data_IF_590322352414
#
_entry.id   IF_590322352414
#
_cell.length_a   1.000
_cell.length_b   1.000
_cell.length_c   1.000
_cell.angle_alpha   90.00
_cell.angle_beta   90.00
_cell.angle_gamma   90.00
#
_symmetry.space_group_name_H-M   'P 1'
#
loop_
_entity.id
_entity.type
_entity.pdbx_description
1 polymer ?
#
# COMPACT_ATOMS: atom_id res chain seq x y z
N UNK A 1 9.11 -4.68 45.07
CA UNK A 1 9.78 -4.80 44.04
C UNK A 1 9.65 -3.16 43.30
N UNK A 2 10.57 -2.63 43.11
CA UNK A 2 10.64 -1.11 42.41
C UNK A 2 10.12 -1.28 41.44
N UNK A 3 9.20 -0.64 40.98
CA UNK A 3 8.96 0.04 39.40
C UNK A 3 10.17 0.03 38.59
N UNK A 4 10.53 -0.79 37.55
CA UNK A 4 11.69 -0.16 37.05
C UNK A 4 11.17 1.55 35.96
N UNK A 5 11.97 2.61 36.21
CA UNK A 5 11.72 3.52 35.54
C UNK A 5 11.82 3.62 34.26
N UNK A 6 11.51 2.66 33.25
CA UNK A 6 12.14 2.88 31.99
C UNK A 6 11.23 3.43 30.92
N UNK A 7 11.93 4.19 30.76
CA UNK A 7 11.01 4.88 29.31
C UNK A 7 11.11 3.89 28.02
N UNK A 8 9.37 3.88 27.63
CA UNK A 8 9.25 3.19 26.77
C UNK A 8 8.68 3.48 25.65
N UNK A 9 8.95 5.10 25.38
CA UNK A 9 8.46 5.89 24.44
C UNK A 9 9.15 5.92 23.68
N UNK A 10 11.22 5.98 23.59
CA UNK A 10 12.26 5.25 22.41
C UNK A 10 11.85 3.60 22.16
N UNK A 11 11.34 3.05 22.42
CA UNK A 11 10.81 1.74 21.86
C UNK A 11 9.77 1.95 21.01
N UNK A 12 8.55 2.86 21.53
CA UNK A 12 7.39 2.66 20.40
C UNK A 12 7.72 3.62 19.52
N UNK A 13 8.77 4.36 19.33
CA UNK A 13 9.59 5.33 18.49
C UNK A 13 9.79 4.32 17.17
N UNK A 14 10.84 3.47 17.51
CA UNK A 14 11.00 2.45 16.88
C UNK A 14 10.11 0.91 16.31
N UNK A 15 9.12 1.32 16.60
CA UNK A 15 8.20 0.14 16.51
C UNK A 15 7.52 0.46 15.03
N UNK A 16 7.25 -0.93 14.11
CA UNK A 16 6.52 -0.45 12.89
C UNK A 16 5.19 -0.17 12.86
N UNK A 17 4.72 -0.39 14.08
CA UNK A 17 3.03 -0.41 14.63
C UNK A 17 2.87 1.32 14.44
N UNK A 18 2.17 1.93 13.40
CA UNK A 18 1.88 3.43 14.05
C UNK A 18 1.04 3.17 15.42
N UNK A 19 1.60 4.20 16.14
CA UNK A 19 0.80 3.94 17.43
C UNK A 19 0.56 5.60 17.76
N UNK A 20 -0.88 6.73 18.33
CA UNK A 20 -1.49 7.81 18.32
C UNK A 20 -1.94 7.63 20.05
N UNK A 21 -1.41 8.79 20.42
CA UNK A 21 -1.93 9.15 21.53
C UNK A 21 -2.91 10.50 21.53
N UNK A 22 -4.00 10.42 21.57
CA UNK A 22 -4.92 11.79 21.75
C UNK A 22 -5.45 12.29 22.94
N UNK A 23 -5.48 13.62 23.27
CA UNK A 23 -6.61 14.09 24.54
C UNK A 23 -7.89 13.70 23.73
N UNK A 24 -8.86 14.07 25.20
CA UNK A 24 -10.24 13.98 24.99
C UNK A 24 -10.35 15.52 24.11
N UNK A 25 -9.62 16.27 23.62
CA UNK A 25 -10.34 17.29 22.40
C UNK A 25 -9.86 17.25 21.05
N UNK A 26 -9.51 15.60 20.92
CA UNK A 26 -8.48 15.27 19.56
C UNK A 26 -7.75 16.05 19.41
N UNK A 27 -6.48 16.26 20.18
CA UNK A 27 -5.29 16.76 19.91
C UNK A 27 -4.62 15.58 19.80
N UNK A 28 -3.55 15.68 19.08
CA UNK A 28 -2.30 14.37 19.03
C UNK A 28 -1.37 14.99 20.63
N UNK A 29 -1.21 14.09 21.63
CA UNK A 29 -0.31 14.31 22.44
C UNK A 29 0.87 13.71 22.14
N UNK A 30 0.93 12.59 21.32
CA UNK A 30 1.90 11.67 20.84
C UNK A 30 2.17 10.74 19.72
N UNK A 31 2.68 10.74 18.72
CA UNK A 31 2.88 9.87 17.61
C UNK A 31 3.96 9.27 17.38
N UNK A 32 4.35 7.80 16.99
CA UNK A 32 5.37 7.52 16.42
C UNK A 32 5.55 7.82 14.92
N UNK A 33 6.98 7.81 14.60
CA UNK A 33 7.12 7.92 13.26
C UNK A 33 6.15 7.49 12.11
N UNK A 34 6.02 6.26 12.21
CA UNK A 34 5.05 5.34 11.18
C UNK A 34 3.84 5.84 11.51
N UNK A 35 3.28 6.40 12.41
CA UNK A 35 2.36 7.19 12.63
C UNK A 35 2.25 8.46 11.78
N UNK A 36 3.22 9.57 12.10
CA UNK A 36 3.36 10.48 11.53
C UNK A 36 3.10 9.78 9.40
N UNK A 37 3.50 8.84 9.08
CA UNK A 37 3.54 8.69 7.71
C UNK A 37 2.24 8.25 7.62
N UNK A 38 1.56 7.60 8.39
CA UNK A 38 0.18 7.20 7.96
C UNK A 38 -1.21 8.24 8.03
N UNK A 39 -0.46 9.26 8.71
CA UNK A 39 -1.20 10.57 8.32
C UNK A 39 -1.15 11.70 6.72
N UNK A 40 -0.40 10.94 6.00
CA UNK A 40 -0.43 11.26 5.01
C UNK A 40 -1.53 10.43 4.15
N UNK A 41 -1.90 9.43 4.44
CA UNK A 41 -3.44 8.75 3.59
C UNK A 41 -4.49 8.66 4.58
N UNK A 42 -4.56 9.42 5.91
CA UNK A 42 -5.83 9.36 6.57
C UNK A 42 -6.00 10.26 7.40
N UNK A 43 -6.76 11.08 7.60
CA UNK A 43 -7.62 12.53 8.62
C UNK A 43 -7.16 11.57 10.00
N UNK A 44 -6.65 12.73 10.43
CA UNK A 44 -6.51 13.33 12.26
C UNK A 44 -8.23 12.44 12.61
N UNK A 45 -9.23 13.16 11.95
CA UNK A 45 -10.58 12.91 12.56
C UNK A 45 -11.14 11.81 12.65
N UNK A 46 -10.69 11.18 11.15
CA UNK A 46 -11.25 9.85 11.33
C UNK A 46 -10.26 8.80 11.56
N UNK A 47 -9.22 8.91 12.34
CA UNK A 47 -8.57 7.84 13.19
C UNK A 47 -8.67 8.40 14.55
N UNK A 48 -8.99 9.08 15.10
CA UNK A 48 -10.00 9.62 16.11
C UNK A 48 -11.27 9.11 16.31
N UNK A 49 -11.70 9.05 15.34
CA UNK A 49 -12.93 8.52 15.65
C UNK A 49 -13.23 7.10 15.49
N UNK A 50 -12.10 6.27 14.82
CA UNK A 50 -11.48 4.61 15.23
C UNK A 50 -11.70 4.57 16.45
N UNK A 51 -10.89 5.31 17.36
CA UNK A 51 -10.51 5.03 18.43
C UNK A 51 -11.32 5.50 19.83
N UNK A 52 -12.52 5.79 19.40
CA UNK A 52 -13.73 6.10 20.21
C UNK A 52 -14.70 5.00 19.57
N UNK A 53 -14.78 4.34 18.33
CA UNK A 53 -15.96 3.49 18.41
C UNK A 53 -15.31 2.29 18.28
N UNK A 54 -13.90 1.91 18.85
CA UNK A 54 -13.22 0.89 19.49
C UNK A 54 -12.44 0.35 20.84
N UNK A 55 -12.90 1.55 21.57
CA UNK A 55 -12.80 1.81 22.67
C UNK A 55 -13.45 0.67 23.49
N UNK A 56 -12.60 0.33 24.82
CA UNK A 56 -13.34 -0.66 25.76
C UNK A 56 -14.25 0.34 26.46
N UNK A 57 -15.35 -0.66 27.11
CA UNK A 57 -16.59 0.04 28.04
C UNK A 57 -15.81 0.77 29.27
N UNK A 58 -14.58 -0.11 29.88
CA UNK A 58 -13.99 0.33 30.73
C UNK A 58 -12.74 0.82 30.57
N UNK A 59 -11.97 1.24 31.76
CA UNK A 59 -10.87 1.36 32.04
C UNK A 59 -9.65 0.49 31.25
N UNK A 60 -8.39 0.22 29.84
CA UNK A 60 -8.05 -0.71 29.90
C UNK A 60 -7.82 -0.74 28.59
N UNK A 61 -7.53 -1.81 28.12
CA UNK A 61 -7.04 -2.23 26.25
C UNK A 61 -7.78 -3.20 25.82
N UNK A 62 -8.54 -3.01 24.66
CA UNK A 62 -8.97 -3.87 23.78
C UNK A 62 -8.15 -3.93 22.12
N UNK A 63 -7.53 -5.03 21.74
CA UNK A 63 -7.10 -5.27 20.53
C UNK A 63 -8.75 -5.90 19.64
N UNK A 64 -8.97 -5.17 18.41
CA UNK A 64 -10.31 -5.83 18.14
C UNK A 64 -9.50 -5.99 16.36
N UNK A 65 -10.44 -7.34 15.95
CA UNK A 65 -9.55 -7.41 14.76
C UNK A 65 -10.60 -7.01 13.47
N UNK A 66 -9.99 -6.35 12.96
CA UNK A 66 -10.76 -5.42 11.61
C UNK A 66 -10.09 -5.27 10.65
N UNK A 67 -10.45 -5.44 9.16
CA UNK A 67 -9.27 -4.25 7.94
C UNK A 67 -9.56 -3.47 7.63
N UNK A 68 -8.05 -2.61 8.01
CA UNK A 68 -8.38 -1.37 7.67
C UNK A 68 -7.14 -0.65 6.28
N UNK A 69 -7.22 -0.40 5.26
CA UNK A 69 -6.70 -0.34 4.28
C UNK A 69 -6.35 1.07 3.68
N UNK A 70 -5.39 2.07 3.77
CA UNK A 70 -4.85 3.22 4.01
C UNK A 70 -3.82 3.43 2.97
N UNK A 71 -3.88 3.27 2.15
CA UNK A 71 -3.27 3.07 0.36
C UNK A 71 -1.93 1.99 0.74
N UNK A 72 -0.98 2.33 0.69
CA UNK A 72 0.64 1.33 1.59
C UNK A 72 0.34 0.51 2.78
N UNK A 73 -0.58 1.46 3.58
CA UNK A 73 -0.89 0.48 4.80
C UNK A 73 -1.97 -0.62 5.15
N UNK A 74 -1.62 -1.67 5.10
CA UNK A 74 -2.98 -2.59 6.04
C UNK A 74 -2.83 -2.92 7.18
N UNK A 75 -4.00 -3.22 7.89
CA UNK A 75 -4.00 -3.25 9.23
C UNK A 75 -5.05 -4.50 9.07
N UNK A 76 -4.59 -5.76 9.96
CA UNK A 76 -5.34 -6.62 10.24
C UNK A 76 -6.10 -6.56 11.16
N UNK A 77 -5.53 -5.58 12.82
CA UNK A 77 -5.95 -5.17 13.59
C UNK A 77 -6.08 -4.08 14.09
N UNK A 78 -6.57 -3.19 15.28
CA UNK A 78 -6.09 -1.99 16.17
C UNK A 78 -6.25 -2.72 17.70
N UNK A 79 -5.61 -1.63 18.98
CA UNK A 79 -6.14 -1.86 20.31
C UNK A 79 -6.04 -0.45 20.56
N UNK A 80 -6.98 -0.40 21.13
CA UNK A 80 -7.66 0.72 21.69
C UNK A 80 -7.22 0.75 22.86
N UNK A 81 -6.76 1.85 23.31
CA UNK A 81 -6.58 1.63 25.11
C UNK A 81 -6.91 3.05 25.81
N UNK A 82 -7.43 3.17 26.95
CA UNK A 82 -7.22 4.14 27.68
C UNK A 82 -7.62 4.32 29.51
N UNK A 83 -6.36 4.64 29.70
CA UNK A 83 -6.71 4.68 31.88
C UNK A 83 -6.88 5.49 32.76
N UNK A 84 -7.18 6.72 32.14
CA UNK A 84 -8.42 7.61 32.54
C UNK A 84 -9.24 8.74 31.51
N UNK A 85 -10.03 9.45 31.25
CA UNK A 85 -11.27 10.30 30.93
C UNK A 85 -10.29 11.26 29.54
N UNK A 86 -9.39 11.40 29.79
CA UNK A 86 -8.27 12.77 29.35
C UNK A 86 -7.65 12.34 28.11
N UNK A 87 -7.49 10.82 28.22
CA UNK A 87 -6.55 10.28 27.15
C UNK A 87 -7.15 9.46 26.35
N UNK A 88 -6.82 8.88 25.17
CA UNK A 88 -7.21 7.64 24.37
C UNK A 88 -5.90 7.45 23.34
N UNK A 89 -5.16 5.87 23.31
CA UNK A 89 -4.65 5.47 22.52
C UNK A 89 -4.94 4.58 21.42
N UNK A 90 -4.61 4.18 20.65
CA UNK A 90 -4.37 3.56 19.32
C UNK A 90 -2.90 3.81 18.66
N UNK A 91 -3.23 1.85 18.61
CA UNK A 91 -2.23 1.18 17.75
C UNK A 91 -2.48 0.16 16.62
N UNK A 92 -2.00 0.14 15.77
CA UNK A 92 -2.64 -0.36 14.41
C UNK A 92 -1.72 -1.90 14.28
N UNK A 93 -1.98 -3.14 13.71
CA UNK A 93 -1.32 -3.91 13.43
C UNK A 93 -1.09 -4.68 12.07
N UNK A 94 0.32 -4.34 11.69
CA UNK A 94 -0.07 -4.49 10.05
C UNK A 94 0.12 -6.26 9.48
N UNK A 95 -0.93 -5.50 8.76
CA UNK A 95 -1.65 -7.44 7.79
C UNK A 95 -0.39 -7.42 7.40
N UNK A 96 0.27 -9.11 7.29
CA UNK A 96 1.24 -9.22 6.66
C UNK A 96 1.51 -9.49 5.95
N UNK A 97 2.81 -8.46 4.57
CA UNK A 97 2.74 -8.60 3.57
C UNK A 97 2.97 -9.96 3.29
N UNK A 98 2.77 -10.41 2.02
CA UNK A 98 2.69 -11.83 1.64
C UNK A 98 4.19 -11.87 0.78
N UNK A 99 4.86 -12.93 1.90
CA UNK A 99 6.43 -12.70 1.23
C UNK A 99 6.23 -13.79 0.06
N UNK A 100 7.29 -13.08 -0.78
CA UNK A 100 7.42 -13.86 -2.24
C UNK A 100 7.67 -15.17 -1.74
N UNK A 101 6.98 -16.40 -2.87
CA UNK A 101 6.92 -17.58 -2.66
C UNK A 101 8.33 -18.04 -2.85
N UNK A 102 9.27 -17.19 -3.21
CA UNK A 102 11.05 -17.90 -4.19
C UNK A 102 11.17 -16.67 -4.34
N UNK A 103 12.60 -16.65 -4.12
CA UNK A 103 14.03 -15.59 -4.32
C UNK A 103 13.45 -15.35 -6.03
N UNK A 104 13.55 -13.72 -6.39
CA UNK A 104 13.61 -13.35 -7.52
C UNK A 104 14.83 -13.12 -7.86
N UNK A 105 14.59 -14.30 -9.19
CA UNK A 105 15.90 -14.50 -10.03
C UNK A 105 16.37 -13.60 -10.64
N UNK A 106 16.93 -12.44 -10.27
CA UNK A 106 17.13 -11.09 -10.71
C UNK A 106 18.11 -11.24 -12.00
N UNK A 107 18.98 -12.18 -12.16
CA UNK A 107 19.61 -12.90 -13.33
C UNK A 107 18.77 -12.97 -14.66
N UNK A 108 18.03 -13.52 -14.54
CA UNK A 108 17.00 -13.39 -15.70
C UNK A 108 15.97 -12.41 -16.32
N UNK A 109 15.72 -11.09 -15.85
CA UNK A 109 15.31 -9.87 -15.63
C UNK A 109 16.53 -9.02 -16.67
N UNK A 110 15.45 -8.11 -17.66
CA UNK A 110 15.81 -7.24 -18.38
C UNK A 110 16.53 -5.78 -18.25
N UNK A 111 16.91 -5.32 -18.23
CA UNK A 111 16.68 -4.18 -18.49
C UNK A 111 15.58 -3.47 -19.13
N UNK A 112 14.81 -2.10 -18.82
CA UNK A 112 13.64 -2.20 -19.51
C UNK A 112 12.91 -0.90 -19.34
N UNK A 113 12.67 -0.07 -20.50
CA UNK A 113 11.92 1.28 -20.07
C UNK A 113 10.74 0.75 -20.05
N UNK A 114 9.93 0.81 -18.67
CA UNK A 114 8.95 0.26 -18.18
C UNK A 114 7.63 1.41 -18.86
N UNK A 115 7.88 2.81 -19.77
CA UNK A 115 6.86 3.30 -20.22
C UNK A 115 6.55 3.14 -21.55
N UNK A 116 7.83 2.29 -22.44
CA UNK A 116 7.65 1.50 -23.87
C UNK A 116 6.99 0.40 -23.28
N UNK A 117 6.55 -0.43 -22.62
CA UNK A 117 6.13 -1.04 -22.23
C UNK A 117 4.37 -1.24 -21.90
N UNK A 118 4.33 -0.21 -20.74
CA UNK A 118 3.44 0.19 -20.77
C UNK A 118 2.23 0.89 -22.39
N UNK A 119 2.93 1.73 -22.62
CA UNK A 119 2.33 2.10 -24.22
C UNK A 119 1.69 0.77 -25.21
N UNK A 120 2.85 -0.16 -25.43
CA UNK A 120 2.56 -1.07 -26.19
C UNK A 120 1.62 -1.81 -25.41
N UNK A 121 1.30 -2.28 -24.20
CA UNK A 121 -0.01 -2.91 -23.44
C UNK A 121 -1.24 -1.99 -23.96
N UNK A 122 -1.26 -0.35 -23.88
CA UNK A 122 -2.18 0.22 -24.07
C UNK A 122 -2.49 0.12 -25.34
N UNK A 123 -1.65 0.12 -26.24
CA UNK A 123 -1.69 0.43 -28.00
C UNK A 123 -2.83 -1.31 -27.49
N UNK A 124 -2.09 -2.25 -27.95
CA UNK A 124 -3.20 -3.48 -27.63
C UNK A 124 -4.38 -3.60 -27.10
N UNK A 125 -4.71 -2.70 -25.95
CA UNK A 125 -5.80 -3.03 -25.08
C UNK A 125 -6.86 -1.79 -26.31
N UNK A 126 -6.52 -0.68 -26.81
CA UNK A 126 -7.58 0.07 -27.60
C UNK A 126 -7.69 -0.76 -28.99
N UNK A 127 -7.01 -1.67 -29.21
CA UNK A 127 -6.91 -2.30 -30.61
C UNK A 127 -8.70 -3.42 -30.16
N UNK A 128 -9.38 -3.56 -29.17
CA UNK A 128 -10.06 -4.09 -28.47
C UNK A 128 -11.49 -3.32 -27.63
N UNK A 129 -11.01 -2.42 -27.98
CA UNK A 129 -12.20 -1.91 -26.70
C UNK A 129 -11.75 -0.22 -27.11
N UNK A 130 -12.84 0.57 -26.82
CA UNK A 130 -13.17 2.28 -27.39
C UNK A 130 -13.00 2.81 -26.06
N UNK A 131 -13.07 2.27 -25.01
CA UNK A 131 -12.90 3.50 -23.85
C UNK A 131 -11.78 4.37 -23.85
N UNK A 132 -12.15 5.57 -23.49
CA UNK A 132 -11.06 7.03 -23.58
C UNK A 132 -10.41 6.73 -22.43
N UNK A 133 -8.59 6.77 -22.60
CA UNK A 133 -7.76 6.67 -21.50
C UNK A 133 -6.83 7.85 -21.76
N UNK A 134 -6.83 8.32 -20.08
CA UNK A 134 -5.65 9.47 -20.18
C UNK A 134 -4.83 8.21 -19.39
N UNK A 135 -3.04 9.15 -19.80
CA UNK A 135 -2.02 8.81 -19.34
C UNK A 135 -1.18 9.76 -19.04
N UNK A 136 -0.56 9.15 -17.69
CA UNK A 136 0.32 10.38 -16.78
C UNK A 136 1.55 9.53 -16.45
N UNK A 137 2.33 9.64 -17.33
CA UNK A 137 3.94 8.93 -16.66
C UNK A 137 4.75 10.00 -16.74
N UNK A 138 5.84 9.57 -16.07
CA UNK A 138 7.17 9.98 -15.74
C UNK A 138 7.67 9.73 -16.89
N UNK A 139 8.46 10.44 -17.74
CA UNK A 139 9.24 10.10 -18.75
C UNK A 139 10.70 9.81 -18.28
N UNK A 140 10.74 10.50 -16.98
CA UNK A 140 11.87 10.03 -16.74
C UNK A 140 12.70 9.18 -15.79
N UNK A 141 11.44 7.93 -15.60
CA UNK A 141 11.71 7.30 -15.12
C UNK A 141 13.38 6.69 -15.72
N UNK A 142 13.99 5.96 -14.80
CA UNK A 142 15.03 5.01 -15.06
C UNK A 142 14.70 3.85 -15.57
N UNK A 143 15.38 3.37 -16.67
CA UNK A 143 15.54 2.18 -17.15
C UNK A 143 15.46 1.04 -15.57
N UNK A 144 15.08 -0.36 -15.36
CA UNK A 144 15.16 -1.23 -14.63
C UNK A 144 14.84 -2.75 -15.15
N UNK A 145 15.39 -3.74 -13.83
CA UNK A 145 15.62 -5.19 -14.40
C UNK A 145 13.97 -5.49 -13.84
N UNK A 146 13.91 -6.05 -15.08
CA UNK A 146 11.73 -6.75 -14.82
C UNK A 146 11.97 -7.53 -15.93
N UNK A 147 11.13 -8.62 -15.58
CA UNK A 147 10.42 -9.81 -16.59
C UNK A 147 9.27 -9.32 -17.35
N UNK A 148 9.82 -8.91 -18.48
CA UNK A 148 8.82 -8.47 -19.67
C UNK A 148 7.96 -9.15 -19.99
N UNK A 149 7.65 -10.41 -20.12
CA UNK A 149 6.80 -10.99 -20.96
C UNK A 149 5.30 -11.20 -19.19
N UNK A 150 6.04 -11.54 -18.02
CA UNK A 150 5.58 -11.37 -16.61
C UNK A 150 4.29 -10.43 -16.55
N UNK A 151 5.38 -9.00 -16.93
CA UNK A 151 4.80 -7.75 -16.80
C UNK A 151 3.73 -7.32 -17.56
N UNK A 152 4.15 -7.54 -19.02
CA UNK A 152 3.19 -7.28 -19.93
C UNK A 152 1.77 -8.30 -19.67
N UNK A 153 2.32 -9.49 -19.09
CA UNK A 153 1.14 -10.46 -19.27
C UNK A 153 0.13 -9.38 -18.02
N UNK A 154 0.82 -9.20 -16.83
CA UNK A 154 -0.33 -8.67 -15.84
C UNK A 154 -0.73 -6.87 -15.82
N UNK A 155 -0.16 -6.44 -16.83
CA UNK A 155 -0.70 -5.18 -17.16
C UNK A 155 -2.07 -5.48 -18.42
N UNK A 156 -2.17 -6.17 -19.30
CA UNK A 156 -3.05 -7.09 -19.93
C UNK A 156 -4.14 -7.48 -18.90
N UNK A 157 -3.79 -7.94 -17.93
CA UNK A 157 -5.24 -8.55 -16.85
C UNK A 157 -5.33 -7.22 -16.33
N UNK A 158 -4.68 -6.31 -15.48
CA UNK A 158 -5.06 -4.89 -15.43
C UNK A 158 -5.86 -4.32 -16.03
N UNK A 159 -5.52 -3.96 -17.22
CA UNK A 159 -6.25 -3.41 -18.10
C UNK A 159 -7.87 -3.79 -18.29
N UNK A 160 -7.62 -5.03 -18.74
CA UNK A 160 -8.84 -5.90 -18.68
C UNK A 160 -9.55 -6.31 -18.11
N UNK A 161 -9.41 -6.00 -16.77
CA UNK A 161 -10.74 -5.76 -15.98
C UNK A 161 -11.57 -4.56 -15.91
N UNK A 162 -11.02 -3.13 -16.61
CA UNK A 162 -11.96 -2.48 -16.53
C UNK A 162 -12.16 -1.71 -17.61
N UNK A 163 -12.58 -3.28 -18.75
CA UNK A 163 -13.03 -3.51 -20.31
C UNK A 163 -14.35 -2.38 -20.36
N UNK A 164 -15.07 -2.03 -19.59
CA UNK A 164 -16.35 -1.67 -19.53
C UNK A 164 -16.45 -0.76 -18.85
N UNK A 165 -15.65 0.13 -18.46
CA UNK A 165 -15.52 1.02 -17.89
C UNK A 165 -15.56 2.40 -19.08
N UNK A 166 -16.46 3.64 -18.32
CA UNK A 166 -16.43 5.36 -19.73
C UNK A 166 -15.41 5.59 -19.75
N UNK A 167 -14.15 5.95 -18.76
CA UNK A 167 -13.04 6.17 -18.93
C UNK A 167 -12.16 5.70 -18.06
N UNK A 168 -10.82 5.51 -18.50
CA UNK A 168 -9.59 4.87 -17.21
C UNK A 168 -8.56 5.84 -17.63
N UNK A 169 -8.34 6.09 -16.06
CA UNK A 169 -6.68 6.82 -15.86
C UNK A 169 -5.81 6.05 -15.15
N UNK A 170 -4.88 6.42 -15.92
CA UNK A 170 -3.53 5.71 -16.17
C UNK A 170 -2.36 6.29 -15.63
N UNK A 171 -1.81 5.91 -14.38
CA UNK A 171 -0.72 7.30 -13.93
C UNK A 171 1.03 6.15 -13.30
N UNK A 172 1.39 6.37 -13.99
CA UNK A 172 3.16 5.81 -13.83
C UNK A 172 3.79 7.18 -12.66
N UNK A 173 4.48 6.31 -12.00
CA UNK A 173 5.19 7.63 -11.09
C UNK A 173 6.29 6.84 -9.88
N UNK A 174 7.47 7.70 -9.82
CA UNK A 174 8.16 7.20 -8.77
C UNK A 174 7.89 7.30 -6.80
N UNK A 175 7.27 6.62 -6.39
CA UNK A 175 7.05 6.90 -5.00
C UNK A 175 8.63 7.08 -4.04
N UNK A 176 8.52 8.52 -3.86
CA UNK A 176 9.94 9.20 -3.21
C UNK A 176 9.63 8.50 -1.41
N UNK A 177 10.37 8.21 -1.15
CA UNK A 177 11.14 7.43 -0.07
C UNK A 177 10.44 6.31 0.80
N UNK A 178 9.71 5.75 -0.42
CA UNK A 178 9.71 4.48 -0.28
C UNK A 178 9.91 3.33 -1.09
N UNK A 179 10.72 2.21 -0.05
CA UNK A 179 11.41 0.87 -0.81
C UNK A 179 11.06 -0.40 -0.08
N UNK A 180 11.59 -1.39 -1.12
CA UNK A 180 11.61 -2.60 -0.83
C UNK A 180 12.73 -3.00 -0.66
N UNK A 181 12.72 -4.13 0.06
CA UNK A 181 14.20 -4.84 0.95
C UNK A 181 14.14 -5.97 -0.08
N UNK A 182 14.87 -6.00 -1.59
CA UNK A 182 15.45 -7.14 -2.16
C UNK A 182 16.35 -8.13 -2.22
N UNK A 183 16.66 -8.97 -2.06
CA UNK A 183 18.45 -9.34 -1.53
C UNK A 183 18.93 -8.49 -0.60
N UNK A 184 18.79 -8.28 0.55
CA UNK A 184 19.14 -7.32 1.32
C UNK A 184 19.60 -6.05 0.50
N UNK A 185 19.17 -5.55 -0.45
CA UNK A 185 19.15 -4.37 -1.10
C UNK A 185 17.77 -3.19 -0.69
N UNK A 186 18.06 -2.09 -0.52
CA UNK A 186 16.94 -1.21 -0.92
C UNK A 186 16.26 -1.07 -2.35
N UNK A 187 15.69 -1.15 -2.76
CA UNK A 187 15.48 -0.89 -4.12
C UNK A 187 13.82 0.12 -4.11
N UNK A 188 14.33 1.42 -4.58
CA UNK A 188 12.79 2.47 -4.71
C UNK A 188 11.87 1.56 -5.32
N UNK A 189 10.44 2.02 -5.35
CA UNK A 189 9.25 1.50 -5.79
C UNK A 189 8.57 2.58 -7.29
N UNK A 190 8.21 1.57 -8.32
CA UNK A 190 7.60 2.61 -9.13
C UNK A 190 6.22 2.39 -9.37
N UNK A 191 5.65 3.21 -8.73
CA UNK A 191 3.69 2.56 -8.98
C UNK A 191 3.29 3.21 -9.99
N UNK A 192 2.73 1.86 -10.51
CA UNK A 192 1.44 2.24 -11.59
C UNK A 192 0.19 2.05 -11.40
N UNK A 193 -0.80 2.80 -11.48
CA UNK A 193 -2.00 2.77 -10.69
C UNK A 193 -2.83 3.34 -11.90
N UNK A 194 -4.20 2.32 -11.70
CA UNK A 194 -5.52 2.27 -13.07
C UNK A 194 -6.90 2.67 -12.37
N UNK A 195 -7.24 3.52 -12.36
CA UNK A 195 -8.35 3.90 -12.24
C UNK A 195 -9.41 4.37 -13.06
N UNK A 196 -10.75 3.81 -12.53
CA UNK A 196 -12.02 4.19 -13.35
C UNK A 196 -12.98 3.70 -12.64
N UNK A 197 -14.48 4.52 -13.47
CA UNK A 197 -15.89 4.34 -12.35
C UNK A 197 -16.01 3.01 -11.99
N UNK A 198 -15.38 1.67 -12.12
CA UNK A 198 -15.63 0.34 -11.40
C UNK A 198 -14.97 -0.60 -12.64
N UNK A 199 -14.79 -2.18 -12.30
CA UNK A 199 -14.21 -2.81 -12.72
C UNK A 199 -14.69 -4.55 -12.12
N UNK A 200 -14.25 -5.49 -13.51
CA UNK A 200 -14.59 -7.08 -13.18
C UNK A 200 -13.54 -7.23 -11.91
N UNK A 201 -13.79 -8.15 -11.46
CA UNK A 201 -12.99 -9.12 -10.22
C UNK A 201 -12.76 -10.66 -10.86
N UNK A 202 -13.27 -10.93 -12.19
CA UNK A 202 -12.96 -12.03 -12.60
C UNK A 202 -11.87 -12.64 -13.21
N UNK A 203 -11.04 -11.52 -12.66
CA UNK A 203 -9.61 -12.10 -13.37
C UNK A 203 -8.33 -11.71 -11.99
N UNK A 204 -9.18 -11.19 -10.10
CA UNK A 204 -8.15 -10.65 -8.95
C UNK A 204 -7.25 -11.52 -8.95
N UNK A 205 -7.69 -13.47 -9.23
CA UNK A 205 -6.93 -13.95 -8.22
C UNK A 205 -5.41 -14.35 -9.28
N UNK A 206 -6.02 -13.93 -10.95
CA UNK A 206 -4.46 -14.37 -11.29
C UNK A 206 -3.84 -13.07 -11.34
N UNK A 207 -4.22 -11.50 -11.42
CA UNK A 207 -3.41 -10.45 -11.34
C UNK A 207 -2.78 -10.66 -10.08
N UNK A 208 -3.00 -10.64 -9.05
CA UNK A 208 -2.26 -11.02 -7.44
C UNK A 208 -1.28 -12.05 -8.12
N UNK A 209 -1.85 -13.02 -8.12
CA UNK A 209 -0.71 -14.55 -8.58
C UNK A 209 0.53 -13.90 -9.44
N UNK A 210 0.33 -13.16 -10.42
CA UNK A 210 1.04 -12.55 -11.38
C UNK A 210 2.16 -11.65 -10.60
N UNK A 211 0.95 -10.58 -9.97
CA UNK A 211 2.32 -9.93 -9.17
C UNK A 211 3.28 -10.48 -8.24
N UNK A 212 2.48 -11.07 -7.54
CA UNK A 212 3.69 -11.88 -6.82
C UNK A 212 4.93 -12.81 -6.75
N UNK A 213 4.43 -13.05 -8.10
CA UNK A 213 5.57 -13.93 -8.60
C UNK A 213 6.81 -13.18 -9.57
N UNK A 214 6.42 -11.87 -9.48
CA UNK A 214 7.25 -11.07 -9.95
C UNK A 214 7.66 -9.94 -8.59
N UNK A 215 7.36 -9.86 -7.53
CA UNK A 215 7.52 -9.19 -6.90
C UNK A 215 6.39 -7.71 -5.88
N UNK A 216 5.77 -7.74 -7.37
CA UNK A 216 5.07 -6.65 -7.38
C UNK A 216 4.00 -6.69 -6.19
N UNK A 217 3.83 -5.57 -5.31
CA UNK A 217 2.95 -5.29 -4.40
C UNK A 217 1.64 -4.94 -4.65
N UNK A 218 0.76 -5.66 -4.85
CA UNK A 218 -0.87 -5.29 -5.35
C UNK A 218 -1.93 -5.01 -4.73
N UNK A 219 -2.73 -4.06 -5.08
CA UNK A 219 -4.31 -3.14 -4.05
C UNK A 219 -4.60 -3.26 -5.33
N UNK A 220 -6.07 -4.18 -5.22
CA UNK A 220 -7.33 -4.13 -5.55
C UNK A 220 -8.30 -3.53 -4.71
N UNK A 221 -9.21 -2.40 -5.22
CA UNK A 221 -10.25 -2.03 -4.84
C UNK A 221 -11.04 -1.90 -6.53
N UNK A 222 -12.50 -1.30 -5.71
CA UNK A 222 -13.58 -1.46 -6.77
C UNK A 222 -13.50 -0.14 -7.62
N UNK A 223 -12.66 0.69 -7.32
CA UNK A 223 -12.21 1.84 -8.56
C UNK A 223 -11.11 1.85 -8.96
N UNK A 224 -9.90 1.37 -8.61
CA UNK A 224 -8.30 0.66 -8.47
C UNK A 224 -8.06 -0.46 -8.75
N UNK A 225 -6.84 -0.44 -9.46
CA UNK A 225 -5.65 -1.60 -9.55
C UNK A 225 -4.28 -0.38 -8.80
N UNK A 226 -3.67 -0.62 -8.26
CA UNK A 226 -2.35 -0.12 -8.00
C UNK A 226 -1.57 -1.17 -7.66
N UNK A 227 -0.20 -0.87 -8.67
CA UNK A 227 0.85 -2.32 -8.45
C UNK A 227 2.18 -1.00 -7.73
N UNK A 228 2.37 -1.63 -7.13
CA UNK A 228 3.88 -1.44 -6.68
C UNK A 228 5.19 -2.28 -6.97
N UNK A 229 5.87 -1.48 -8.25
CA UNK A 229 6.65 -2.15 -8.77
C UNK A 229 8.60 -1.83 -8.45
N UNK A 230 8.85 -3.43 -8.11
CA UNK A 230 10.53 -2.56 -7.40
C UNK A 230 11.30 -2.34 -8.67
N UNK A 231 12.15 -1.21 -8.27
CA UNK A 231 12.83 -0.05 -9.38
C UNK A 231 14.34 -0.88 -9.09
N UNK A 232 14.45 -2.18 -9.67
CA UNK A 232 15.98 -3.38 -9.35
C UNK A 232 16.54 -2.62 -10.68
N UNK A 233 17.95 -2.56 -9.84
CA UNK A 233 18.70 -1.82 -11.23
C UNK A 233 19.87 -3.11 -11.02
#
# INVERSE_FOLDING_TARGET
MSKMNINFEAFIEWDNSPFILFNSERKILYLNNVAEILFGYVSKQELYDIALAYAPQTFGYKTTTLSLNYDSFNFYAITVGYENEDQISIRFYNAPRAKPSSPLETDKLIMTDINILLEANIALFKTKNTNPLQLLADQDLPSFKIDQNKFSKLLRKTLNAFRASDSIGITLKLLIGEHVIIADKKESIVQLSVEANGRYHDADDEIKSLASQSHISCLLKEHTIKLEIPLIQ
#
